data_IF_038277589864
#
_entry.id   IF_038277589864
#
_cell.length_a   1.000
_cell.length_b   1.000
_cell.length_c   1.000
_cell.angle_alpha   90.00
_cell.angle_beta   90.00
_cell.angle_gamma   90.00
#
_symmetry.space_group_name_H-M   'P 1'
#
loop_
_entity.id
_entity.type
_entity.pdbx_description
1 polymer ?
#
# COMPACT_ATOMS: atom_id res chain seq x y z
N UNK A 1 -15.05 31.33 -37.24
CA UNK A 1 -14.08 30.19 -37.92
C UNK A 1 -13.12 30.59 -37.43
N UNK A 2 -12.31 29.64 -36.48
CA UNK A 2 -10.54 29.08 -36.49
C UNK A 2 -10.57 29.24 -34.64
N UNK A 3 -11.09 28.22 -34.58
CA UNK A 3 -10.50 28.02 -32.77
C UNK A 3 -10.71 26.38 -32.69
N UNK A 4 -10.22 25.78 -33.66
CA UNK A 4 -9.43 24.01 -32.67
C UNK A 4 -8.16 23.61 -33.83
N UNK A 5 -7.56 23.33 -32.97
CA UNK A 5 -6.14 22.38 -33.43
C UNK A 5 -4.95 22.92 -33.27
N UNK A 6 -4.60 23.35 -31.90
CA UNK A 6 -3.19 23.72 -30.95
C UNK A 6 -3.24 22.94 -29.55
N UNK A 7 -4.38 21.61 -29.17
CA UNK A 7 -3.74 21.09 -27.98
C UNK A 7 -3.94 19.64 -27.79
N UNK A 8 -3.20 19.14 -29.06
CA UNK A 8 -3.85 17.74 -28.57
C UNK A 8 -2.22 17.18 -29.35
N UNK A 9 -1.04 18.08 -29.20
CA UNK A 9 0.33 16.85 -29.71
C UNK A 9 0.80 16.97 -28.24
N UNK A 10 0.41 17.68 -27.11
CA UNK A 10 1.29 17.11 -25.90
C UNK A 10 1.19 16.24 -25.18
N UNK A 11 0.20 15.38 -25.33
CA UNK A 11 -0.42 14.48 -24.12
C UNK A 11 -0.01 12.94 -24.53
N UNK A 12 0.50 12.55 -25.67
CA UNK A 12 0.65 11.48 -26.37
C UNK A 12 1.86 10.76 -25.84
N UNK A 13 2.85 11.80 -25.99
CA UNK A 13 4.17 11.40 -25.50
C UNK A 13 4.28 11.21 -24.54
N UNK A 14 3.86 11.70 -23.11
CA UNK A 14 4.70 11.56 -21.61
C UNK A 14 3.52 10.01 -21.25
N UNK A 15 2.41 9.67 -22.13
CA UNK A 15 1.65 7.95 -22.06
C UNK A 15 2.49 7.08 -22.70
N UNK A 16 3.41 7.28 -23.95
CA UNK A 16 4.19 6.09 -24.42
C UNK A 16 4.99 5.70 -23.51
N UNK A 17 6.03 7.07 -23.30
CA UNK A 17 7.01 6.81 -22.11
C UNK A 17 6.69 6.07 -21.18
N UNK A 18 5.62 6.15 -20.40
CA UNK A 18 5.55 5.22 -18.94
C UNK A 18 4.80 3.99 -19.44
N UNK A 19 4.47 3.41 -20.34
CA UNK A 19 4.10 2.36 -21.41
C UNK A 19 5.56 1.60 -21.31
N UNK A 20 6.45 2.35 -22.51
CA UNK A 20 7.63 1.82 -22.88
C UNK A 20 8.73 1.51 -21.60
N UNK A 21 8.67 2.17 -20.10
CA UNK A 21 9.43 2.15 -19.43
C UNK A 21 8.40 0.54 -18.47
N UNK A 22 7.25 0.51 -18.43
CA UNK A 22 6.95 -0.61 -17.16
C UNK A 22 7.21 -1.45 -18.29
N UNK A 23 7.29 -1.84 -20.14
CA UNK A 23 7.34 -2.97 -20.83
C UNK A 23 9.02 -3.14 -20.48
N UNK A 24 9.87 -2.14 -20.22
CA UNK A 24 11.35 -2.44 -19.89
C UNK A 24 11.77 -2.97 -18.87
N UNK A 25 10.75 -2.62 -17.54
CA UNK A 25 10.85 -3.17 -16.51
C UNK A 25 10.68 -4.76 -16.68
N UNK A 26 9.44 -4.88 -16.90
CA UNK A 26 8.73 -6.20 -17.24
C UNK A 26 9.74 -7.22 -18.33
N UNK A 27 10.21 -7.06 -19.03
CA UNK A 27 11.60 -7.59 -19.69
C UNK A 27 12.57 -8.20 -18.99
N UNK A 28 12.92 -7.29 -18.23
CA UNK A 28 14.19 -7.88 -17.01
C UNK A 28 13.86 -8.74 -15.80
N UNK A 29 12.41 -9.11 -15.60
CA UNK A 29 11.80 -9.99 -14.40
C UNK A 29 11.78 -11.10 -14.82
N UNK A 30 12.52 -11.77 -16.61
CA UNK A 30 11.78 -13.08 -16.60
C UNK A 30 10.52 -14.10 -16.15
N UNK A 31 10.77 -15.22 -16.64
CA UNK A 31 9.49 -15.83 -16.85
C UNK A 31 8.21 -16.32 -15.72
N UNK A 32 8.71 -15.86 -14.21
CA UNK A 32 8.02 -16.03 -13.25
C UNK A 32 7.14 -14.28 -13.32
N UNK A 33 6.87 -14.10 -14.70
CA UNK A 33 6.54 -12.86 -14.48
C UNK A 33 5.14 -12.27 -15.33
N UNK A 34 4.10 -13.36 -15.65
CA UNK A 34 2.90 -12.90 -15.99
C UNK A 34 1.88 -12.65 -15.06
N UNK A 35 1.92 -13.37 -13.74
CA UNK A 35 1.25 -12.55 -12.83
C UNK A 35 1.49 -10.93 -12.06
N UNK A 36 3.26 -10.82 -12.25
CA UNK A 36 3.45 -9.34 -11.86
C UNK A 36 3.53 -8.59 -13.29
N UNK A 37 3.54 -8.62 -14.54
CA UNK A 37 3.06 -8.24 -15.71
C UNK A 37 1.89 -7.58 -15.78
N UNK A 38 0.82 -8.79 -15.06
CA UNK A 38 -0.81 -7.70 -14.63
C UNK A 38 -0.70 -7.00 -13.78
N UNK A 39 -0.11 -6.88 -12.81
CA UNK A 39 0.00 -6.15 -11.92
C UNK A 39 0.97 -4.49 -11.74
N UNK A 40 2.12 -5.07 -12.57
CA UNK A 40 2.77 -3.43 -12.86
C UNK A 40 2.13 -2.79 -14.32
N UNK A 41 0.85 -3.45 -15.07
CA UNK A 41 0.40 -2.93 -15.76
C UNK A 41 -0.63 -2.17 -15.57
N UNK A 42 -1.21 -2.79 -14.36
CA UNK A 42 -2.45 -2.16 -13.22
C UNK A 42 -1.64 -1.07 -12.62
N UNK A 43 -0.77 -1.15 -12.42
CA UNK A 43 -0.41 -0.28 -11.08
C UNK A 43 -0.27 1.02 -12.06
N UNK A 44 0.74 0.88 -13.13
CA UNK A 44 0.72 1.76 -14.28
C UNK A 44 -0.07 2.46 -14.61
N UNK A 45 -1.20 1.91 -15.05
CA UNK A 45 -2.75 2.30 -15.70
C UNK A 45 -3.11 3.22 -14.65
N UNK A 46 -2.86 2.88 -13.12
CA UNK A 46 -3.67 3.57 -12.16
C UNK A 46 -2.80 4.89 -11.67
N UNK A 47 -1.40 4.59 -11.93
CA UNK A 47 -0.93 6.30 -11.77
C UNK A 47 -0.98 6.60 -13.62
N UNK A 48 -1.52 6.70 -14.13
CA UNK A 48 -1.55 7.06 -15.53
C UNK A 48 -2.78 7.31 -15.46
N UNK A 49 -3.68 6.66 -14.74
CA UNK A 49 -5.12 8.01 -15.01
C UNK A 49 -5.55 8.52 -14.10
N UNK A 50 -4.37 8.07 -12.67
CA UNK A 50 -4.66 9.51 -11.54
C UNK A 50 -3.61 10.69 -11.92
N UNK A 51 -2.64 10.92 -13.08
CA UNK A 51 -1.82 11.72 -13.44
C UNK A 51 -2.57 12.72 -14.66
N UNK A 52 -3.48 12.05 -15.12
CA UNK A 52 -4.43 12.45 -16.72
C UNK A 52 -5.27 14.04 -15.89
N UNK A 53 -5.49 13.85 -14.45
CA UNK A 53 -6.50 15.39 -14.17
C UNK A 53 -5.68 16.60 -13.99
N UNK A 54 -6.50 17.43 -15.23
CA UNK A 54 -5.68 19.20 -15.11
C UNK A 54 -5.73 19.81 -14.22
N UNK A 55 -6.01 19.89 -12.76
CA UNK A 55 -5.65 20.81 -11.93
C UNK A 55 -4.15 20.10 -11.55
N UNK A 56 -3.42 21.20 -10.40
CA UNK A 56 -2.35 20.47 -9.70
C UNK A 56 -2.61 19.29 -9.33
N UNK A 57 -2.16 18.53 -9.23
CA UNK A 57 -2.15 16.78 -8.73
C UNK A 57 -1.96 16.97 -7.12
N UNK A 58 -3.48 16.54 -6.32
CA UNK A 58 -3.29 16.62 -4.86
C UNK A 58 -2.20 15.92 -4.30
N UNK A 59 -1.07 14.80 -5.08
CA UNK A 59 0.13 14.47 -4.60
C UNK A 59 1.16 16.23 -4.53
N UNK A 60 1.03 16.52 -5.33
CA UNK A 60 1.70 17.81 -5.01
C UNK A 60 1.54 18.81 -4.29
N UNK A 61 0.25 19.00 -4.19
CA UNK A 61 -0.42 20.07 -3.32
C UNK A 61 -0.55 19.77 -1.75
N UNK A 62 -1.16 18.37 -1.63
CA UNK A 62 -1.60 17.51 -0.39
C UNK A 62 -0.42 16.91 0.68
N UNK A 63 0.35 17.17 1.97
CA UNK A 63 1.13 16.89 2.56
C UNK A 63 0.47 15.69 2.91
N UNK A 64 -0.69 15.58 3.38
CA UNK A 64 -1.31 14.44 3.95
C UNK A 64 -1.70 13.64 3.16
N UNK A 65 -1.88 13.87 1.93
CA UNK A 65 -1.98 12.63 0.69
C UNK A 65 -0.43 12.34 0.34
N UNK A 66 0.39 12.75 0.17
CA UNK A 66 2.06 12.20 0.24
C UNK A 66 2.00 11.34 1.05
N UNK A 67 2.07 11.67 2.41
CA UNK A 67 2.52 10.66 3.54
C UNK A 67 1.95 9.54 3.61
N UNK A 68 0.30 9.35 3.20
CA UNK A 68 -0.78 7.93 3.19
C UNK A 68 0.05 7.65 1.37
N UNK A 69 -0.13 8.24 0.77
CA UNK A 69 0.72 7.62 -0.90
C UNK A 69 1.69 6.24 -0.31
N UNK A 70 2.72 7.58 0.85
CA UNK A 70 4.04 6.20 0.88
C UNK A 70 3.98 5.36 1.58
N UNK A 71 2.82 5.73 2.73
CA UNK A 71 2.08 4.13 3.63
C UNK A 71 1.56 3.13 2.74
N UNK A 72 0.99 3.38 2.33
CA UNK A 72 0.32 2.53 0.76
C UNK A 72 1.31 1.81 0.14
N UNK A 73 1.97 2.66 -0.47
CA UNK A 73 3.33 2.22 -1.28
C UNK A 73 4.07 1.03 -0.40
N UNK A 74 4.34 1.69 0.77
CA UNK A 74 4.66 0.48 1.78
C UNK A 74 4.19 -1.12 1.95
N UNK A 75 2.57 -0.78 2.16
CA UNK A 75 2.08 -1.40 2.24
C UNK A 75 1.89 -2.13 1.77
N UNK A 76 1.53 -2.63 0.20
CA UNK A 76 1.45 -3.00 -0.99
C UNK A 76 2.79 -3.58 -1.36
N UNK A 77 3.93 -3.22 -1.24
CA UNK A 77 5.41 -3.62 -1.27
C UNK A 77 5.82 -4.75 -0.21
N UNK A 78 5.44 -4.34 0.69
CA UNK A 78 4.80 -5.60 2.07
C UNK A 78 4.39 -6.69 1.68
N UNK A 79 3.12 -6.67 1.34
CA UNK A 79 2.44 -7.53 1.26
C UNK A 79 2.56 -8.30 -0.05
N UNK A 80 3.08 -7.58 -1.10
CA UNK A 80 3.37 -8.79 -2.42
C UNK A 80 4.53 -9.76 -1.98
N UNK A 81 5.72 -8.92 -1.06
CA UNK A 81 6.70 -9.33 -0.76
C UNK A 81 6.50 -11.08 0.47
N UNK A 82 5.62 -10.55 0.80
CA UNK A 82 5.25 -11.32 1.93
C UNK A 82 4.31 -12.54 1.25
N UNK A 83 3.54 -12.24 0.08
CA UNK A 83 2.58 -13.43 -0.56
C UNK A 83 3.67 -14.44 -0.95
N UNK A 84 4.45 -13.54 -1.91
CA UNK A 84 5.69 -14.57 -3.17
C UNK A 84 6.80 -15.08 -1.66
N UNK A 85 6.97 -14.74 -0.77
CA UNK A 85 7.92 -15.31 0.36
C UNK A 85 7.36 -17.18 0.76
N UNK A 86 5.80 -16.64 1.09
CA UNK A 86 5.18 -17.60 1.75
C UNK A 86 4.83 -18.93 0.28
N UNK A 87 4.84 -18.66 -0.83
CA UNK A 87 4.71 -19.46 -1.69
C UNK A 87 6.84 -20.07 -1.43
N UNK A 88 7.09 -19.44 -1.35
CA UNK A 88 8.57 -19.89 -2.15
C UNK A 88 8.83 -20.68 -0.81
N UNK A 89 8.35 -20.57 0.13
CA UNK A 89 8.08 -21.43 1.64
C UNK A 89 7.88 -22.77 2.00
N UNK A 90 6.63 -22.39 1.22
CA UNK A 90 5.95 -24.07 1.00
C UNK A 90 5.97 -24.90 0.23
N UNK A 91 7.00 -24.30 -0.98
CA UNK A 91 7.83 -25.08 -2.00
C UNK A 91 9.02 -26.02 -1.38
N UNK A 92 9.64 -25.40 -0.34
CA UNK A 92 10.77 -25.62 0.26
C UNK A 92 10.36 -26.48 1.09
N UNK A 93 9.31 -26.27 1.62
CA UNK A 93 8.98 -27.59 2.89
C UNK A 93 7.72 -28.83 1.94
N UNK A 94 7.47 -28.93 1.04
CA UNK A 94 7.20 -29.67 -0.31
C UNK A 94 5.83 -29.53 0.01
N UNK A 95 5.00 -28.51 0.59
CA UNK A 95 3.50 -28.97 0.96
C UNK A 95 3.15 -27.54 0.25
N UNK A 96 2.89 -27.71 -0.84
CA UNK A 96 2.26 -26.47 -1.75
C UNK A 96 1.16 -26.13 -0.97
N UNK A 97 0.46 -26.86 -0.71
CA UNK A 97 -1.36 -26.54 0.16
C UNK A 97 -1.08 -25.45 1.22
N UNK A 98 -0.14 -25.66 1.91
CA UNK A 98 0.75 -24.51 3.18
C UNK A 98 0.55 -23.30 2.64
N UNK A 99 0.92 -22.59 1.51
CA UNK A 99 0.44 -21.47 0.92
C UNK A 99 -0.78 -21.22 1.09
N UNK A 100 -1.30 -22.11 0.33
CA UNK A 100 -3.00 -21.79 0.26
C UNK A 100 -3.93 -21.24 1.20
N UNK A 101 -3.30 -22.34 2.62
CA UNK A 101 -3.99 -22.63 3.82
C UNK A 101 -3.88 -20.95 4.77
N UNK A 102 -2.10 -20.59 4.08
CA UNK A 102 -1.81 -19.18 5.04
C UNK A 102 -2.87 -17.88 4.76
N UNK A 103 -2.82 -18.16 3.49
CA UNK A 103 -3.33 -16.74 2.30
C UNK A 103 -4.51 -16.78 2.72
N UNK A 104 -5.05 -17.61 2.63
CA UNK A 104 -6.86 -17.77 2.83
C UNK A 104 -7.20 -17.08 4.62
N UNK A 105 -6.21 -17.85 5.46
CA UNK A 105 -6.49 -18.00 6.74
C UNK A 105 -6.12 -16.65 6.97
N UNK A 106 -5.15 -15.72 6.75
CA UNK A 106 -4.66 -14.64 6.98
C UNK A 106 -5.71 -13.62 6.49
N UNK A 107 -6.63 -13.66 5.22
CA UNK A 107 -6.96 -12.81 4.43
C UNK A 107 -8.79 -12.96 5.15
N UNK A 108 -9.09 -14.32 5.74
CA UNK A 108 -10.21 -14.03 6.39
C UNK A 108 -10.46 -13.32 8.08
N UNK A 109 -8.90 -13.84 8.39
CA UNK A 109 -8.74 -13.30 9.13
C UNK A 109 -8.65 -11.41 9.60
N UNK A 110 -8.15 -11.17 8.11
CA UNK A 110 -8.17 -9.22 7.59
C UNK A 110 -9.63 -8.84 7.81
N UNK A 111 -10.14 -9.75 6.98
CA UNK A 111 -11.60 -8.83 6.86
C UNK A 111 -12.41 -9.31 8.11
N UNK A 112 -12.37 -10.37 9.19
CA UNK A 112 -13.11 -10.43 10.27
C UNK A 112 -12.34 -9.28 11.11
N UNK A 113 -10.81 -8.65 11.44
CA UNK A 113 -10.66 -7.92 11.98
C UNK A 113 -11.30 -6.47 11.31
N UNK A 114 -11.22 -6.14 9.99
CA UNK A 114 -11.67 -4.65 9.50
C UNK A 114 -12.75 -4.67 10.23
N UNK A 115 -13.99 -5.41 9.78
CA UNK A 115 -15.12 -5.88 9.93
C UNK A 115 -15.62 -4.89 11.77
N UNK A 116 -14.87 -6.23 12.75
CA UNK A 116 -14.85 -5.75 13.60
C UNK A 116 -14.72 -4.31 14.64
N UNK A 117 -13.22 -3.94 13.81
CA UNK A 117 -12.48 -2.29 13.80
C UNK A 117 -13.56 -1.70 13.36
N UNK A 118 -14.04 -1.62 12.13
CA UNK A 118 -15.32 -1.12 11.63
C UNK A 118 -16.79 -0.35 12.66
N UNK A 119 -17.20 -1.66 13.16
CA UNK A 119 -17.82 -1.38 14.52
C UNK A 119 -17.50 -0.84 15.49
N UNK A 120 -16.42 -0.54 16.17
CA UNK A 120 -15.83 0.06 17.36
C UNK A 120 -15.33 1.70 16.85
N UNK A 121 -16.32 2.52 17.98
CA UNK A 121 -16.08 4.05 18.15
C UNK A 121 -14.97 4.51 18.59
N UNK A 122 -13.42 4.62 17.97
CA UNK A 122 -12.18 4.90 18.42
C UNK A 122 -12.49 6.33 18.83
N UNK A 123 -12.71 7.19 20.00
CA UNK A 123 -12.72 8.63 20.34
C UNK A 123 -11.09 8.87 20.34
N UNK A 124 -10.38 8.51 20.15
CA UNK A 124 -8.67 8.97 19.53
C UNK A 124 -8.93 9.84 18.43
N UNK A 125 -8.48 11.26 18.66
CA UNK A 125 -8.04 11.94 16.77
C UNK A 125 -7.59 10.66 16.04
N UNK A 126 -7.50 10.68 14.47
CA UNK A 126 -7.22 10.32 13.70
C UNK A 126 -5.89 10.11 13.17
N UNK A 127 -4.64 11.28 13.59
CA UNK A 127 -3.20 11.08 13.54
C UNK A 127 -2.43 10.19 14.66
N UNK A 128 -3.20 10.00 15.61
CA UNK A 128 -3.24 9.22 16.64
C UNK A 128 -3.49 8.16 16.23
N UNK A 129 -4.19 7.53 16.04
CA UNK A 129 -4.68 6.29 15.44
C UNK A 129 -4.27 5.47 14.18
N UNK A 130 -3.62 6.95 13.07
CA UNK A 130 -3.28 6.08 12.27
C UNK A 130 -1.48 5.86 12.27
N UNK A 131 -0.84 6.42 13.33
CA UNK A 131 0.97 6.26 14.03
C UNK A 131 -0.14 4.70 14.85
N UNK A 132 -0.64 4.80 15.72
CA UNK A 132 -1.12 3.22 16.82
C UNK A 132 -1.40 1.83 15.92
N UNK A 133 -2.01 2.22 14.82
CA UNK A 133 -2.63 1.47 13.81
C UNK A 133 -0.87 0.74 13.16
N UNK A 134 -0.13 2.02 12.13
CA UNK A 134 1.14 1.50 11.87
C UNK A 134 2.36 0.95 12.79
N UNK A 135 2.03 1.39 13.73
CA UNK A 135 2.96 0.79 15.01
C UNK A 135 2.61 -1.03 15.67
N UNK A 136 1.32 -1.08 15.74
CA UNK A 136 0.95 -2.50 15.68
C UNK A 136 1.02 -3.68 14.49
N UNK A 137 1.09 -2.76 13.19
CA UNK A 137 1.44 -3.88 12.09
C UNK A 137 3.13 -3.90 12.06
N UNK A 138 3.87 -2.66 12.23
CA UNK A 138 5.12 -3.31 12.68
C UNK A 138 5.32 -4.08 13.80
N UNK A 139 4.65 -4.43 14.59
CA UNK A 139 5.52 -4.99 15.89
C UNK A 139 4.85 -5.99 15.41
N UNK A 140 3.90 -6.45 14.87
CA UNK A 140 2.92 -7.65 14.54
C UNK A 140 3.67 -8.56 13.63
N UNK A 141 4.40 -7.80 12.06
CA UNK A 141 5.20 -8.15 11.42
C UNK A 141 6.66 -7.94 11.88
N UNK A 142 6.92 -7.44 12.68
CA UNK A 142 8.26 -7.11 13.12
C UNK A 142 8.73 -8.76 13.73
N UNK A 143 7.82 -9.65 13.99
CA UNK A 143 8.02 -11.19 14.60
C UNK A 143 8.34 -11.74 13.63
N UNK A 144 8.58 -11.44 11.80
CA UNK A 144 8.42 -12.54 11.05
C UNK A 144 10.60 -12.52 11.24
N UNK A 145 10.95 -12.26 12.22
CA UNK A 145 12.45 -12.42 12.11
C UNK A 145 12.39 -13.82 13.36
N UNK A 146 11.46 -14.16 13.91
CA UNK A 146 11.54 -15.64 14.55
C UNK A 146 10.64 -16.64 13.78
N UNK A 147 10.39 -16.62 12.21
CA UNK A 147 10.28 -17.58 11.32
C UNK A 147 11.09 -18.80 11.09
N UNK A 148 11.16 -19.67 11.74
CA UNK A 148 12.40 -20.96 11.68
C UNK A 148 11.25 -22.16 11.03
N UNK A 149 10.03 -22.20 11.35
CA UNK A 149 8.77 -23.17 11.46
C UNK A 149 7.85 -23.13 10.51
N UNK A 150 7.24 -23.85 9.59
CA UNK A 150 5.29 -23.42 9.20
C UNK A 150 4.67 -23.34 10.23
N UNK A 151 4.23 -23.48 11.65
CA UNK A 151 3.52 -23.34 12.46
C UNK A 151 3.83 -21.87 13.14
N UNK A 152 4.64 -21.10 13.33
CA UNK A 152 5.38 -19.53 13.27
C UNK A 152 5.10 -18.97 11.88
N UNK A 153 4.82 -19.23 11.28
CA UNK A 153 4.80 -18.41 10.06
C UNK A 153 2.77 -18.07 9.62
N UNK A 154 2.30 -18.97 10.16
CA UNK A 154 1.10 -19.37 10.24
C UNK A 154 0.59 -17.85 11.31
N UNK A 155 1.27 -18.02 12.79
CA UNK A 155 0.96 -17.33 13.55
C UNK A 155 0.78 -16.31 13.72
N UNK A 156 2.19 -15.47 12.71
CA UNK A 156 2.88 -13.88 12.55
C UNK A 156 1.48 -13.69 11.24
N UNK A 157 1.45 -14.61 10.52
CA UNK A 157 0.37 -14.52 9.27
C UNK A 157 -0.53 -13.44 9.83
N UNK A 158 -1.22 -14.57 10.92
CA UNK A 158 -2.72 -14.23 11.58
C UNK A 158 -2.50 -13.13 12.51
N UNK A 159 -1.81 -12.71 13.58
CA UNK A 159 -1.35 -11.84 13.91
C UNK A 159 -1.24 -10.40 13.36
N UNK A 160 -0.43 -10.44 12.02
CA UNK A 160 -0.51 -9.37 11.26
C UNK A 160 -1.56 -9.07 10.45
N UNK A 161 -1.94 -10.04 9.79
CA UNK A 161 -3.88 -9.72 9.46
C UNK A 161 -4.51 -9.06 10.50
N UNK A 162 -4.70 -9.49 11.75
CA UNK A 162 -5.43 -9.10 12.46
C UNK A 162 -5.43 -6.82 12.48
N UNK A 163 -4.02 -6.34 12.15
CA UNK A 163 -3.15 -5.60 12.06
C UNK A 163 -3.38 -4.45 10.75
N UNK A 164 -3.80 -5.10 9.88
CA UNK A 164 -3.07 -4.40 8.49
C UNK A 164 -4.26 -3.84 7.93
N UNK A 165 -5.58 -4.75 8.11
CA UNK A 165 -6.87 -4.47 7.90
C UNK A 165 -7.47 -2.29 8.75
N UNK A 166 -7.14 -2.82 10.40
CA UNK A 166 -7.28 -1.40 10.77
C UNK A 166 -6.79 -0.56 10.34
N UNK A 167 -4.91 -0.74 9.98
CA UNK A 167 -4.37 0.23 9.43
C UNK A 167 -4.58 1.56 8.15
N UNK A 168 -5.14 0.16 7.44
CA UNK A 168 -5.80 0.80 5.66
C UNK A 168 -7.06 1.82 6.04
N UNK A 169 -8.29 1.15 6.91
CA UNK A 169 -9.22 1.64 7.47
C UNK A 169 -9.15 3.23 8.24
N UNK A 170 -8.20 3.12 9.01
CA UNK A 170 -7.42 4.26 9.62
C UNK A 170 -6.88 5.58 8.60
N UNK A 171 -6.28 4.43 7.49
CA UNK A 171 -5.39 5.74 6.62
C UNK A 171 -6.81 6.19 6.04
N UNK A 172 -7.74 5.57 5.27
CA UNK A 172 -8.31 6.21 4.63
C UNK A 172 -9.40 7.17 5.36
N UNK A 173 -9.74 7.17 6.64
CA UNK A 173 -10.52 7.81 7.35
C UNK A 173 -9.58 9.26 7.13
N UNK A 174 -8.28 8.86 7.22
CA UNK A 174 -7.43 10.41 7.39
C UNK A 174 -7.47 11.21 6.05
N UNK A 175 -7.60 10.31 5.25
CA UNK A 175 -8.09 10.89 3.95
C UNK A 175 -8.72 11.86 3.85
N UNK A 176 -9.88 10.91 4.16
CA UNK A 176 -11.32 11.74 4.18
C UNK A 176 -11.73 13.27 4.75
N UNK A 177 -10.92 13.18 6.12
CA UNK A 177 -10.69 14.27 6.32
C UNK A 177 -9.56 15.31 5.75
N UNK A 178 -8.56 15.01 5.38
CA UNK A 178 -7.69 15.82 5.10
C UNK A 178 -7.99 16.55 3.32
N UNK A 179 -8.73 16.11 3.08
CA UNK A 179 -9.50 16.83 1.23
C UNK A 179 -10.83 16.88 1.32
N UNK A 180 -11.21 17.76 0.47
CA UNK A 180 -12.35 18.63 0.11
C UNK A 180 -12.91 17.23 -0.29
N UNK A 181 -14.13 17.19 0.01
CA UNK A 181 -15.22 16.21 -0.69
C UNK A 181 -15.14 16.49 -2.31
N UNK A 182 -15.13 16.97 -2.85
CA UNK A 182 -15.07 17.46 -4.34
C UNK A 182 -13.72 16.90 -4.93
N UNK A 183 -12.65 16.31 -3.98
CA UNK A 183 -11.39 15.85 -4.31
C UNK A 183 -11.13 14.51 -4.11
N UNK A 184 -11.97 14.21 -3.16
CA UNK A 184 -11.80 12.60 -2.40
C UNK A 184 -11.66 11.66 -3.49
N UNK A 185 -12.53 11.43 -4.64
CA UNK A 185 -12.14 10.42 -5.61
C UNK A 185 -10.51 10.36 -6.09
N UNK A 186 -10.08 11.88 -6.18
CA UNK A 186 -8.61 11.53 -6.94
C UNK A 186 -7.65 11.38 -5.59
N UNK A 187 -8.21 11.69 -4.40
CA UNK A 187 -6.93 11.27 -3.35
C UNK A 187 -6.96 9.49 -3.20
N UNK A 188 -8.45 9.38 -3.29
CA UNK A 188 -8.52 7.92 -3.08
C UNK A 188 -7.89 6.80 -4.69
N UNK A 189 -7.65 7.49 -5.48
CA UNK A 189 -6.90 7.48 -6.71
C UNK A 189 -5.39 7.23 -6.73
N UNK A 190 -5.13 7.99 -5.86
CA UNK A 190 -3.70 8.14 -5.54
C UNK A 190 -3.31 7.20 -4.37
N UNK A 191 -3.92 6.88 -3.32
CA UNK A 191 -3.76 5.97 -2.65
C UNK A 191 -3.75 4.48 -3.06
N UNK A 192 -4.72 4.02 -3.77
CA UNK A 192 -4.47 2.39 -4.57
C UNK A 192 -3.47 2.88 -5.39
N UNK A 193 -2.91 3.61 -6.08
CA UNK A 193 -1.96 3.44 -7.25
C UNK A 193 -1.04 3.49 -6.73
N UNK A 194 -0.34 4.47 -5.38
CA UNK A 194 0.82 3.56 -4.28
C UNK A 194 0.62 2.24 -4.24
N UNK A 195 -0.47 1.88 -3.51
CA UNK A 195 -0.65 0.64 -3.00
C UNK A 195 -0.53 -0.48 -4.32
N UNK A 196 -0.63 -0.54 -5.29
CA UNK A 196 -0.60 -1.07 -6.55
C UNK A 196 1.23 -0.93 -7.07
N UNK A 197 1.36 -0.26 -7.06
CA UNK A 197 2.83 0.15 -7.56
C UNK A 197 3.93 -0.83 -6.69
N UNK A 198 3.41 -0.65 -5.12
CA UNK A 198 3.65 -1.14 -4.25
C UNK A 198 3.72 -2.75 -4.29
N UNK A 199 2.82 -3.25 -4.55
CA UNK A 199 2.53 -4.45 -4.44
C UNK A 199 2.64 -5.61 -6.11
N UNK A 200 3.74 -4.52 -6.97
CA UNK A 200 4.29 -4.99 -8.26
C UNK A 200 5.75 -5.09 -7.36
N UNK A 201 6.16 -3.81 -7.15
CA UNK A 201 7.51 -4.08 -6.47
C UNK A 201 7.69 -5.26 -5.29
N UNK A 202 6.95 -5.37 -4.74
CA UNK A 202 6.88 -6.38 -3.72
C UNK A 202 8.00 -7.67 -4.08
N UNK A 203 6.76 -8.38 -4.81
CA UNK A 203 7.45 -9.53 -5.26
C UNK A 203 8.69 -9.83 -6.40
N UNK A 204 9.15 -8.64 -6.73
CA UNK A 204 10.09 -8.40 -8.04
C UNK A 204 11.11 -7.88 -6.93
N UNK A 205 11.34 -7.67 -5.77
CA UNK A 205 12.34 -7.89 -4.78
C UNK A 205 12.19 -9.32 -3.93
N UNK A 206 11.08 -9.72 -3.72
CA UNK A 206 11.15 -11.03 -2.78
C UNK A 206 11.64 -12.17 -3.74
N UNK A 207 11.15 -12.35 -5.23
CA UNK A 207 12.09 -13.24 -5.99
C UNK A 207 13.46 -12.98 -6.26
N UNK A 208 14.21 -11.82 -6.55
CA UNK A 208 15.73 -11.52 -6.18
C UNK A 208 16.30 -11.97 -5.88
N UNK A 209 15.75 -11.88 -3.70
CA UNK A 209 16.32 -12.26 -2.92
C UNK A 209 16.02 -14.03 -2.69
N UNK A 210 14.92 -14.39 -3.19
CA UNK A 210 14.87 -15.55 -2.89
C UNK A 210 15.80 -16.87 -3.41
N UNK A 211 16.45 -16.17 -4.81
CA UNK A 211 17.46 -16.30 -6.04
C UNK A 211 18.65 -16.49 -5.25
N UNK A 212 19.12 -15.43 -4.82
CA UNK A 212 20.38 -15.05 -4.41
C UNK A 212 20.23 -15.09 -2.99
N UNK A 213 19.83 -15.10 -1.94
CA UNK A 213 19.76 -15.27 -0.15
C UNK A 213 19.27 -16.38 0.40
N UNK A 214 17.98 -17.04 -0.53
CA UNK A 214 17.04 -17.89 -0.09
C UNK A 214 15.66 -17.33 0.56
N UNK A 215 14.75 -18.04 0.81
CA UNK A 215 12.95 -17.79 1.46
C UNK A 215 13.73 -16.82 2.40
N UNK A 216 14.42 -17.27 3.42
CA UNK A 216 14.65 -16.89 4.72
C UNK A 216 14.66 -15.27 4.67
N UNK A 217 15.71 -14.92 3.77
CA UNK A 217 16.10 -13.47 3.77
C UNK A 217 14.94 -12.66 3.04
N UNK A 218 13.95 -13.23 2.35
CA UNK A 218 12.54 -12.25 1.67
C UNK A 218 12.09 -11.76 3.42
N UNK A 219 11.80 -13.06 4.16
CA UNK A 219 10.97 -12.33 5.41
C UNK A 219 11.87 -11.22 6.04
N UNK A 220 13.38 -11.26 6.59
CA UNK A 220 14.22 -10.03 6.66
C UNK A 220 13.89 -8.54 6.11
N UNK A 221 14.23 -9.03 4.57
CA UNK A 221 13.55 -7.73 4.05
C UNK A 221 12.44 -7.18 4.13
N UNK A 222 11.23 -7.98 4.30
CA UNK A 222 9.79 -7.65 4.58
C UNK A 222 9.36 -7.24 5.64
N UNK A 223 10.15 -7.60 6.87
CA UNK A 223 10.33 -6.92 8.33
C UNK A 223 10.66 -5.83 8.01
N UNK A 224 11.80 -5.50 7.12
CA UNK A 224 12.23 -3.72 7.12
C UNK A 224 11.44 -2.75 6.46
N UNK A 225 10.37 -3.50 4.89
CA UNK A 225 9.37 -2.67 4.52
C UNK A 225 8.17 -2.73 5.98
N UNK A 226 8.30 -3.60 6.05
CA UNK A 226 6.92 -3.39 7.40
C UNK A 226 7.49 -1.81 8.31
N UNK A 227 8.55 -1.90 8.68
CA UNK A 227 9.03 -0.98 9.45
C UNK A 227 8.92 0.44 9.14
N UNK A 228 9.09 0.23 7.26
CA UNK A 228 8.29 2.01 6.66
C UNK A 228 7.46 2.25 7.08
N UNK A 229 6.21 1.92 7.53
CA UNK A 229 4.92 2.15 7.80
C UNK A 229 4.64 2.75 8.74
N UNK A 230 4.96 2.74 10.02
CA UNK A 230 5.36 3.52 11.53
C UNK A 230 6.27 4.24 11.29
N UNK A 231 7.36 4.39 10.98
CA UNK A 231 8.48 5.42 10.40
C UNK A 231 7.36 6.48 9.80
N UNK A 232 7.27 5.99 8.98
CA UNK A 232 7.11 6.78 8.16
C UNK A 232 5.33 7.99 8.96
N UNK A 233 4.72 6.72 9.36
CA UNK A 233 3.47 7.33 10.32
C UNK A 233 3.94 8.61 11.58
N UNK A 234 5.08 7.77 11.92
CA UNK A 234 5.33 8.66 13.58
C UNK A 234 6.30 10.07 12.69
N UNK A 235 7.33 10.08 11.70
CA UNK A 235 7.97 11.42 11.23
C UNK A 235 6.86 12.06 10.82
N UNK A 236 5.76 12.06 10.10
CA UNK A 236 5.26 12.50 9.65
C UNK A 236 4.21 12.96 10.20
N UNK A 237 3.83 12.70 11.47
CA UNK A 237 2.39 13.27 12.23
C UNK A 237 2.33 14.24 12.58
N UNK A 238 3.31 15.03 13.00
CA UNK A 238 2.70 16.43 12.41
C UNK A 238 1.91 17.12 11.47
N UNK A 239 2.64 16.81 10.58
CA UNK A 239 1.87 17.00 8.58
C UNK A 239 0.58 16.44 8.61
N UNK A 240 -0.06 15.62 9.20
CA UNK A 240 -0.81 14.71 9.10
C UNK A 240 -2.14 15.72 10.00
N UNK A 241 -1.40 15.52 11.48
CA UNK A 241 -2.06 16.33 12.37
C UNK A 241 -2.44 17.83 11.41
N UNK A 242 -1.64 18.70 10.91
CA UNK A 242 -1.95 19.96 10.74
C UNK A 242 -2.67 19.94 9.72
N UNK A 243 -2.72 18.90 8.44
CA UNK A 243 -3.90 18.88 7.26
C UNK A 243 -5.32 18.69 7.82
N UNK A 244 -5.63 18.14 8.99
CA UNK A 244 -6.71 17.78 9.80
C UNK A 244 -7.72 19.13 10.11
N UNK A 245 -6.99 19.91 11.20
CA UNK A 245 -7.13 20.72 12.22
C UNK A 245 -7.90 21.29 11.14
N UNK A 246 -7.58 22.24 10.29
CA UNK A 246 -8.43 22.86 9.30
C UNK A 246 -10.13 22.56 9.25
N UNK A 247 -9.77 21.55 8.72
CA UNK A 247 -11.42 20.78 8.20
C UNK A 247 -12.30 20.84 9.50
N UNK A 248 -11.36 20.58 10.79
CA UNK A 248 -12.57 20.63 11.75
C UNK A 248 -13.45 22.21 12.56
N UNK A 249 -12.48 23.34 12.79
CA UNK A 249 -12.41 24.77 12.55
C UNK A 249 -13.84 25.33 11.73
N UNK A 250 -13.78 24.54 10.33
CA UNK A 250 -14.84 25.23 9.53
C UNK A 250 -15.61 24.35 9.54
N UNK A 251 -16.32 23.18 10.19
CA UNK A 251 -17.29 22.47 10.48
C UNK A 251 -17.98 22.72 11.67
N UNK A 252 -17.48 23.41 12.45
CA UNK A 252 -17.83 24.19 14.03
C UNK A 252 -18.44 25.37 14.04
N UNK A 253 -17.64 26.12 12.35
CA UNK A 253 -18.48 27.56 12.27
C UNK A 253 -19.53 27.30 11.38
N UNK A 254 -19.74 25.94 10.77
CA UNK A 254 -21.00 25.95 9.91
C UNK A 254 -22.53 25.26 10.73
N UNK A 255 -21.99 24.82 12.17
CA UNK A 255 -23.30 24.43 12.73
C UNK A 255 -23.16 25.15 13.75
N UNK A 256 -22.87 26.43 14.43
CA UNK A 256 -23.34 28.12 15.34
C UNK A 256 -23.86 28.85 13.88
#
# INVERSE_FOLDING_TARGET
PGWSQAGAAGNDADIVDVADAADAVADVAGDGAAASKGALAEGAAAVASAASVPSKSLLATSAAVRVLFVIYAFAGSFLGLFDTATVSLSEDLNSPDFAGAVLMASGAVSMTAGFLFGMVRLRAPLPKQLVVAACAVGLSFGTMFLIDSAPTLMAVALLGACTYAPLLIVANGVCERAVPDARLTEAITWLNAGYTCGAAFGPTVAGALIDTFGTMASFKVGTLLCLGMPLTAILCYRVVKASILPAYTVAEEREM
#
